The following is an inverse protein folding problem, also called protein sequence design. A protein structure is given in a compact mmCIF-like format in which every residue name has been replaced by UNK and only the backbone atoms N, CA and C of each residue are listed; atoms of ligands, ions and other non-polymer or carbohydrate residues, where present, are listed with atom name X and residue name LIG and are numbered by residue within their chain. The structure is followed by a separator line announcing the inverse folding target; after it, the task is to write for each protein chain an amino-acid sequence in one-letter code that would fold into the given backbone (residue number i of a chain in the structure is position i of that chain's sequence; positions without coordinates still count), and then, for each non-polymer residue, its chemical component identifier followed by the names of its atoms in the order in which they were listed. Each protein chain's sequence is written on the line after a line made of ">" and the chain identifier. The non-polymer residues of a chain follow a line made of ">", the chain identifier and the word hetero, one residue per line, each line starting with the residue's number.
data_IF_706494594415
#
_entry.id   IF_706494594415
#
_cell.length_a   1.000
_cell.length_b   1.000
_cell.length_c   1.000
_cell.angle_alpha   90.00
_cell.angle_beta   90.00
_cell.angle_gamma   90.00
#
_symmetry.space_group_name_H-M   'P 1'
#
loop_
_entity.id
_entity.type
_entity.pdbx_description
1 polymer ?
#
# COMPACT_ATOMS: atom_id res chain seq x y z
N UNK A 1 2.27 16.92 -8.62
CA UNK A 1 1.30 16.14 -8.13
C UNK A 1 0.27 16.08 -8.65
N UNK A 2 -0.45 15.34 -9.14
CA UNK A 2 -2.00 14.81 -9.21
C UNK A 2 -2.60 14.74 -7.89
N UNK A 3 -3.21 15.63 -7.61
CA UNK A 3 -3.67 15.95 -6.53
C UNK A 3 -4.55 14.76 -5.98
N UNK A 4 -3.94 13.45 -5.66
CA UNK A 4 -4.90 12.61 -4.96
C UNK A 4 -5.67 13.06 -3.28
N UNK A 5 -6.94 13.34 -3.37
CA UNK A 5 -7.56 13.83 -2.36
C UNK A 5 -7.79 12.72 -1.29
N UNK A 6 -7.90 12.63 0.07
CA UNK A 6 -8.00 11.83 1.09
C UNK A 6 -9.19 12.22 1.60
N UNK A 7 -9.97 11.65 1.24
CA UNK A 7 -11.88 12.02 2.58
C UNK A 7 -11.47 11.32 4.09
N UNK A 8 -11.40 11.96 4.37
CA UNK A 8 -10.53 11.66 6.32
C UNK A 8 -12.17 11.80 7.25
N UNK A 9 -13.38 12.59 6.54
CA UNK A 9 -14.63 13.06 7.51
C UNK A 9 -15.42 11.37 7.52
N UNK A 10 -14.89 10.16 6.87
CA UNK A 10 -15.73 9.20 7.04
C UNK A 10 -15.21 8.47 8.70
N UNK A 11 -16.70 7.61 8.67
CA UNK A 11 -16.65 6.87 10.02
C UNK A 11 -16.23 5.14 10.03
N UNK A 12 -16.75 4.14 10.20
CA UNK A 12 -16.21 3.11 10.00
C UNK A 12 -17.39 2.60 9.01
N UNK A 13 -17.14 1.64 8.41
CA UNK A 13 -17.79 1.10 6.91
C UNK A 13 -17.08 0.81 6.12
N UNK A 14 -18.06 0.36 4.99
CA UNK A 14 -17.20 -0.31 3.85
C UNK A 14 -17.25 0.42 2.52
N UNK A 15 -16.34 1.22 1.62
CA UNK A 15 -16.71 2.15 0.66
C UNK A 15 -15.76 1.39 -0.66
N UNK A 16 -16.02 2.43 -1.76
CA UNK A 16 -14.99 2.61 -2.78
C UNK A 16 -13.85 3.07 -2.26
N UNK A 17 -12.80 2.89 -3.47
CA UNK A 17 -11.46 3.24 -3.23
C UNK A 17 -11.72 5.04 -3.65
N UNK A 18 -12.61 4.98 -4.69
CA UNK A 18 -12.72 6.34 -5.48
C UNK A 18 -13.69 7.46 -4.04
N UNK A 19 -14.21 7.50 -3.30
CA UNK A 19 -14.94 7.93 -2.23
C UNK A 19 -14.12 8.19 -0.94
N UNK A 20 -12.87 7.31 -0.84
CA UNK A 20 -11.63 7.78 0.12
C UNK A 20 -10.56 8.78 -0.48
N UNK A 21 -10.11 8.24 -1.95
CA UNK A 21 -9.02 8.94 -2.23
C UNK A 21 -9.29 8.99 -4.23
N UNK A 22 -10.08 10.26 -3.92
CA UNK A 22 -10.18 10.95 -4.83
C UNK A 22 -9.19 11.26 -5.87
N UNK A 23 -9.13 10.68 -7.29
CA UNK A 23 -8.52 11.03 -8.03
C UNK A 23 -6.77 10.19 -7.92
N UNK A 24 -6.90 9.09 -7.10
CA UNK A 24 -6.12 7.79 -7.07
C UNK A 24 -5.54 7.20 -8.33
N UNK A 25 -6.97 7.02 -9.42
CA UNK A 25 -6.71 6.35 -10.53
C UNK A 25 -5.93 6.90 -11.21
N UNK A 26 -5.39 8.16 -11.08
CA UNK A 26 -4.89 8.90 -12.27
C UNK A 26 -3.34 8.93 -11.67
N UNK A 27 -3.14 8.81 -10.62
CA UNK A 27 -1.37 7.90 -10.53
C UNK A 27 -0.99 7.43 -11.11
N UNK A 28 0.40 7.40 -12.05
CA UNK A 28 0.93 6.86 -13.16
C UNK A 28 1.78 5.32 -12.73
N UNK A 29 1.86 5.59 -11.43
CA UNK A 29 2.44 4.10 -10.98
C UNK A 29 1.28 3.08 -11.28
N UNK A 30 -0.23 3.20 -10.70
CA UNK A 30 -0.98 2.47 -11.08
C UNK A 30 -0.78 2.04 -12.14
N UNK A 31 -1.23 2.65 -13.18
CA UNK A 31 -0.91 2.28 -14.71
C UNK A 31 0.25 1.08 -14.90
N UNK A 32 1.11 1.74 -14.71
CA UNK A 32 2.45 0.31 -14.25
C UNK A 32 2.15 -1.01 -13.69
N UNK A 33 1.31 -1.29 -12.05
CA UNK A 33 1.38 -2.14 -11.69
C UNK A 33 0.34 -2.91 -12.46
N UNK A 34 -0.88 -2.39 -12.85
CA UNK A 34 -2.04 -2.87 -13.25
C UNK A 34 -2.11 -3.15 -15.01
N UNK A 35 -0.59 -2.80 -15.56
CA UNK A 35 -0.60 -2.83 -17.02
C UNK A 35 -1.16 -1.93 -18.08
N UNK A 36 -2.38 -2.31 -17.42
CA UNK A 36 -3.86 -1.65 -19.06
C UNK A 36 -4.75 -0.75 -17.71
N UNK A 37 -5.50 0.28 -19.03
CA UNK A 37 -6.76 0.84 -18.23
C UNK A 37 -7.95 -0.03 -17.82
N UNK A 38 -8.03 -1.07 -18.61
CA UNK A 38 -9.38 -2.27 -18.19
C UNK A 38 -8.88 -2.74 -17.08
N UNK A 39 -8.19 -3.48 -16.63
CA UNK A 39 -7.39 -4.12 -15.49
C UNK A 39 -7.43 -2.68 -13.85
N UNK A 40 -6.91 -1.92 -14.30
CA UNK A 40 -6.85 -0.29 -13.40
C UNK A 40 -8.61 -0.33 -12.97
N UNK A 41 -9.33 -0.04 -14.18
CA UNK A 41 -10.52 -0.19 -14.04
C UNK A 41 -11.56 -0.60 -13.09
N UNK A 42 -11.14 -2.38 -13.69
CA UNK A 42 -11.67 -3.18 -13.27
C UNK A 42 -11.69 -3.37 -11.66
N UNK A 43 -10.31 -2.85 -11.16
CA UNK A 43 -10.00 -3.02 -9.34
C UNK A 43 -10.46 -2.07 -8.88
N UNK A 44 -10.41 -0.72 -9.40
CA UNK A 44 -10.98 0.03 -8.87
C UNK A 44 -12.64 -0.01 -8.74
N UNK A 45 -13.41 -0.42 -9.61
CA UNK A 45 -14.84 -0.69 -9.62
C UNK A 45 -15.23 -1.82 -8.34
N UNK A 46 -14.30 -3.14 -8.15
CA UNK A 46 -14.47 -4.28 -7.83
C UNK A 46 -13.96 -4.33 -6.20
N UNK A 47 -12.46 -3.43 -6.03
CA UNK A 47 -12.43 -3.54 -4.95
C UNK A 47 -13.26 -2.90 -3.57
N UNK A 48 -13.18 -3.29 -2.69
CA UNK A 48 -13.72 -2.60 -1.51
C UNK A 48 -12.72 -2.44 -0.94
N UNK A 49 -13.01 -1.21 0.93
CA UNK A 49 -12.15 -0.39 1.41
C UNK A 49 -13.00 -0.59 2.54
N UNK A 50 -12.36 -1.02 3.61
CA UNK A 50 -13.13 -1.38 4.76
C UNK A 50 -12.29 -0.31 5.45
N UNK A 51 -13.19 0.46 6.43
CA UNK A 51 -12.50 1.41 7.75
C UNK A 51 -12.97 0.99 8.72
N UNK A 52 -11.90 0.24 10.00
CA UNK A 52 -12.44 -0.25 10.85
C UNK A 52 -11.57 0.21 11.77
N UNK A 53 -12.15 0.61 13.17
CA UNK A 53 -11.56 1.17 14.12
C UNK A 53 -10.42 0.23 15.23
N UNK A 54 -10.67 -1.26 14.95
CA UNK A 54 -9.48 -2.21 15.58
C UNK A 54 -8.55 -2.62 14.84
N UNK A 55 -8.20 -2.06 13.67
CA UNK A 55 -6.96 -2.73 12.63
C UNK A 55 -6.56 -1.09 12.61
N UNK A 56 -5.05 -1.31 13.15
CA UNK A 56 -4.08 -0.24 13.23
C UNK A 56 -3.30 0.38 11.85
N UNK A 57 -3.39 -0.12 10.88
CA UNK A 57 -2.82 0.02 9.38
C UNK A 57 -3.63 -0.36 8.53
N UNK A 58 -3.22 -0.04 6.88
CA UNK A 58 -3.66 -0.26 5.80
C UNK A 58 -2.98 -2.09 5.69
N UNK A 59 -4.38 -3.01 5.56
CA UNK A 59 -3.94 -4.17 4.52
C UNK A 59 -4.81 -4.86 3.80
N UNK A 60 -4.61 -5.46 3.02
CA UNK A 60 -5.35 -6.46 2.01
C UNK A 60 -5.91 -7.84 2.57
N UNK A 61 -7.51 -8.26 2.77
CA UNK A 61 -7.77 -9.70 3.17
C UNK A 61 -7.12 -9.95 1.83
N UNK A 62 -6.88 -11.38 2.13
CA UNK A 62 -6.43 -12.71 1.19
C UNK A 62 -7.49 -13.65 0.50
N UNK A 63 -8.21 -13.31 1.22
CA UNK A 63 -9.78 -13.86 0.73
C UNK A 63 -10.37 -13.50 -0.08
N UNK A 64 -10.93 -12.40 -0.08
CA UNK A 64 -11.24 -11.21 -0.94
C UNK A 64 -10.68 -10.10 -1.98
N UNK A 65 -9.35 -9.88 -1.50
CA UNK A 65 -9.09 -8.81 -1.90
C UNK A 65 -9.65 -7.15 -1.19
N UNK A 66 -10.40 -7.44 -0.14
CA UNK A 66 -10.81 -6.45 0.38
C UNK A 66 -9.56 -5.35 1.21
N UNK A 67 -9.52 -3.84 0.88
CA UNK A 67 -8.34 -3.64 1.58
C UNK A 67 -9.21 -2.80 3.15
N UNK A 68 -8.45 -3.12 3.99
CA UNK A 68 -8.85 -2.72 5.05
C UNK A 68 -7.93 -1.23 6.08
N UNK A 69 -8.73 -0.72 6.24
CA UNK A 69 -7.97 0.81 6.86
C UNK A 69 -7.95 1.27 8.29
N UNK A 70 -7.31 1.05 9.15
CA UNK A 70 -7.31 1.56 10.19
C UNK A 70 -8.05 2.78 10.95
N UNK A 71 -9.25 3.00 10.75
CA UNK A 71 -9.84 4.38 11.42
C UNK A 71 -8.75 5.76 11.75
N UNK A 72 -8.05 5.03 13.04
CA UNK A 72 -7.25 6.45 13.36
C UNK A 72 -5.97 6.87 12.40
N UNK A 73 -5.31 5.42 11.86
CA UNK A 73 -4.54 5.54 10.53
C UNK A 73 -4.75 6.41 9.21
N UNK A 74 -6.53 5.95 8.93
CA UNK A 74 -6.46 7.19 7.85
C UNK A 74 -6.89 8.60 8.29
N UNK A 75 -7.20 9.07 9.61
CA UNK A 75 -7.61 10.23 10.03
C UNK A 75 -6.08 11.27 10.55
N UNK A 76 -4.95 10.56 11.17
CA UNK A 76 -3.97 10.97 11.96
C UNK A 76 -2.60 10.76 11.12
N UNK A 77 -2.53 9.75 9.99
CA UNK A 77 -1.47 9.62 9.54
C UNK A 77 -1.38 10.91 8.45
N UNK A 78 0.45 11.30 7.74
CA UNK A 78 0.80 11.99 6.60
C UNK A 78 0.07 11.56 6.09
N UNK A 79 0.09 12.46 4.54
CA UNK A 79 -1.20 12.11 3.47
C UNK A 79 -0.36 11.81 2.62
N UNK A 80 1.06 12.20 2.55
CA UNK A 80 2.03 10.73 1.73
C UNK A 80 2.19 9.69 2.03
N UNK A 81 2.16 9.23 3.37
CA UNK A 81 2.29 7.97 3.92
C UNK A 81 0.39 7.45 3.83
N UNK A 82 -0.15 7.76 3.77
CA UNK A 82 -1.37 7.36 3.67
C UNK A 82 -1.33 6.71 1.67
N UNK A 83 -0.96 7.94 1.33
CA UNK A 83 -0.70 7.62 -0.33
C UNK A 83 -0.03 6.48 -0.61
N UNK A 84 1.47 6.28 0.03
CA UNK A 84 2.16 5.51 -0.12
C UNK A 84 1.86 4.16 0.31
N UNK A 85 1.17 4.00 1.00
CA UNK A 85 0.31 2.73 2.03
C UNK A 85 -0.57 2.10 1.26
N UNK A 86 -1.73 3.09 0.11
CA UNK A 86 -2.46 2.43 -0.81
C UNK A 86 -2.40 2.34 -1.94
N UNK A 87 -1.21 2.72 -2.51
CA UNK A 87 -0.05 2.29 -3.47
C UNK A 87 0.56 0.73 -3.44
N UNK A 88 0.93 0.04 -1.87
CA UNK A 88 1.42 -0.86 -1.54
C UNK A 88 0.13 -1.49 -1.55
N UNK A 89 -0.57 -1.42 -1.20
CA UNK A 89 -1.72 -2.62 -0.90
C UNK A 89 -2.21 -2.67 -2.15
N UNK A 90 -2.99 -1.66 -3.15
CA UNK A 90 -3.35 -2.02 -4.66
C UNK A 90 -2.22 -2.97 -5.27
N UNK A 91 -0.55 -2.97 -5.10
CA UNK A 91 0.14 -4.22 -5.45
C UNK A 91 -0.22 -5.46 -4.57
N UNK A 92 -0.59 -5.77 -3.53
CA UNK A 92 -1.54 -6.77 -3.01
C UNK A 92 -2.72 -7.15 -3.75
N UNK A 93 -3.38 -6.05 -4.25
CA UNK A 93 -4.90 -6.69 -4.23
C UNK A 93 -4.29 -7.22 -5.59
N UNK A 94 -3.55 -6.54 -6.49
CA UNK A 94 -2.79 -7.30 -7.90
C UNK A 94 -2.70 -8.82 -7.69
N UNK A 95 -1.46 -8.90 -7.06
CA UNK A 95 -0.88 -10.28 -6.28
C UNK A 95 -2.27 -11.57 -5.57
N UNK A 96 -3.36 -11.10 -5.04
CA UNK A 96 -4.03 -11.65 -4.31
C UNK A 96 -4.94 -12.15 -5.27
N UNK A 97 -5.20 -11.26 -6.69
CA UNK A 97 -5.87 -11.55 -7.55
C UNK A 97 -5.64 -12.64 -8.71
N UNK A 98 -3.98 -12.61 -8.61
CA UNK A 98 -3.50 -13.45 -9.13
C UNK A 98 -3.56 -14.74 -8.60
N UNK A 99 -3.94 -15.13 -7.31
CA UNK A 99 -3.80 -16.38 -6.53
C UNK A 99 -2.80 -16.36 -5.55
N UNK A 100 -1.63 -15.78 -5.23
CA UNK A 100 -0.87 -15.55 -4.30
C UNK A 100 -1.13 -15.44 -3.10
N UNK A 101 -0.97 -16.07 -2.49
CA UNK A 101 -0.46 -16.56 -0.83
C UNK A 101 0.12 -15.01 -0.19
N UNK A 102 -0.40 -13.59 0.37
CA UNK A 102 -0.33 -12.87 0.84
C UNK A 102 0.77 -12.69 1.83
N UNK A 103 -0.06 -13.53 3.14
CA UNK A 103 0.61 -14.36 4.13
C UNK A 103 1.11 -15.46 4.27
N UNK A 104 1.96 -15.74 3.16
CA UNK A 104 3.18 -17.22 3.12
C UNK A 104 3.73 -16.75 4.42
N UNK A 105 3.79 -18.24 5.44
CA UNK A 105 4.64 -18.12 6.24
C UNK A 105 5.34 -18.99 6.18
N UNK A 106 5.95 -19.39 5.37
CA UNK A 106 7.25 -20.05 4.66
C UNK A 106 8.33 -19.19 4.83
N UNK A 107 7.85 -17.57 4.70
CA UNK A 107 8.89 -16.63 4.26
C UNK A 107 8.50 -15.80 6.14
N UNK A 108 9.71 -15.41 6.31
CA UNK A 108 10.18 -13.92 7.03
C UNK A 108 8.71 -12.57 6.58
N UNK A 109 8.36 -11.68 7.36
CA UNK A 109 8.15 -10.34 6.65
C UNK A 109 8.67 -9.74 5.65
N UNK A 110 9.76 -9.38 5.78
CA UNK A 110 10.53 -8.68 4.93
C UNK A 110 11.47 -9.75 3.81
N UNK A 111 11.44 -11.02 3.71
CA UNK A 111 11.62 -12.04 2.57
C UNK A 111 10.27 -12.29 2.04
N UNK A 112 8.87 -11.88 2.39
CA UNK A 112 8.41 -12.11 1.80
C UNK A 112 8.27 -11.70 0.26
N UNK A 113 7.89 -12.53 -0.95
CA UNK A 113 8.06 -11.99 -1.88
C UNK A 113 7.14 -11.14 -2.93
N UNK A 114 5.83 -11.16 -2.12
CA UNK A 114 5.22 -10.14 -2.32
C UNK A 114 4.96 -8.92 -1.52
N UNK A 115 5.87 -8.78 -0.10
CA UNK A 115 5.91 -7.81 0.75
C UNK A 115 7.77 -6.77 -0.51
N UNK A 116 8.35 -7.44 -0.78
CA UNK A 116 9.42 -7.71 -1.21
C UNK A 116 8.96 -6.47 -3.09
N UNK A 117 8.02 -7.11 -3.68
CA UNK A 117 7.36 -6.57 -4.59
C UNK A 117 6.55 -5.51 -4.43
N UNK A 118 5.64 -5.19 -3.50
CA UNK A 118 5.10 -4.31 -2.96
C UNK A 118 6.02 -2.88 -2.58
N UNK A 119 6.68 -3.09 -1.33
CA UNK A 119 7.66 -2.35 -1.19
C UNK A 119 8.69 -1.28 -2.16
N UNK A 120 8.96 -2.69 -3.29
CA UNK A 120 9.68 -2.03 -4.50
C UNK A 120 9.03 -1.46 -5.13
N UNK A 121 7.93 -1.31 -5.62
CA UNK A 121 7.22 -0.38 -6.63
C UNK A 121 7.05 0.82 -5.36
N UNK A 122 6.49 0.87 -4.12
CA UNK A 122 6.36 1.93 -3.26
C UNK A 122 7.65 2.93 -3.20
N UNK A 123 8.60 2.43 -3.08
CA UNK A 123 9.93 3.04 -3.12
C UNK A 123 10.40 3.81 -4.61
N UNK A 124 9.90 3.28 -5.55
CA UNK A 124 9.66 4.06 -6.88
C UNK A 124 9.06 5.42 -6.56
N UNK A 125 8.06 4.84 -6.00
CA UNK A 125 6.53 6.18 -5.99
C UNK A 125 7.66 7.17 -5.28
N UNK A 126 7.86 6.65 -4.10
CA UNK A 126 8.27 7.87 -3.30
C UNK A 126 9.59 8.56 -3.51
N UNK A 127 10.68 8.20 -4.43
CA UNK A 127 11.49 8.54 -5.03
C UNK A 127 10.75 9.47 -6.26
N UNK A 128 9.66 9.31 -6.89
CA UNK A 128 9.46 9.90 -7.68
C UNK A 128 8.40 10.97 -6.95
N UNK A 129 7.80 11.02 -5.78
CA UNK A 129 7.65 12.08 -5.09
C UNK A 129 8.67 13.10 -4.49
N UNK A 130 10.31 12.62 -4.67
CA UNK A 130 11.17 13.20 -4.40
C UNK A 130 11.86 12.87 -2.72
N UNK A 131 10.93 12.07 -1.96
CA UNK A 131 11.90 11.68 -0.66
C UNK A 131 12.94 11.07 -0.77
N UNK A 132 13.82 11.61 0.05
CA UNK A 132 15.19 10.89 0.53
C UNK A 132 15.17 9.78 0.64
N UNK A 133 15.94 9.08 0.58
CA UNK A 133 16.66 7.62 0.68
C UNK A 133 16.37 7.56 2.74
N UNK A 134 16.74 8.51 3.40
CA UNK A 134 16.75 8.73 5.19
C UNK A 134 14.56 8.18 5.37
N UNK A 135 14.01 8.86 4.12
CA UNK A 135 12.57 9.04 4.70
C UNK A 135 11.75 8.31 4.49
N UNK A 136 12.43 6.89 3.67
CA UNK A 136 11.91 6.21 2.49
C UNK A 136 12.83 5.32 3.81
N UNK A 137 13.58 5.27 4.11
CA UNK A 137 13.94 3.97 5.29
C UNK A 137 13.29 4.15 6.24
N UNK A 138 12.78 5.82 6.68
CA UNK A 138 12.03 5.44 7.97
C UNK A 138 10.33 5.12 7.34
N UNK A 139 10.15 5.47 6.13
CA UNK A 139 8.68 4.72 5.89
C UNK A 139 8.60 3.21 5.86
N UNK A 140 10.08 2.60 5.69
CA UNK A 140 9.91 0.71 5.20
C UNK A 140 9.76 0.49 6.85
N UNK A 141 10.03 1.11 8.16
CA UNK A 141 9.65 0.46 9.23
C UNK A 141 8.63 0.03 9.58
N UNK A 142 8.00 -1.29 10.18
CA UNK A 142 7.16 -1.46 11.08
C UNK A 142 7.49 -2.29 12.40
N UNK A 143 6.13 -2.19 13.46
CA UNK A 143 6.89 -2.31 14.69
C UNK A 143 7.00 -3.93 15.30
N UNK A 144 6.43 -5.06 13.64
CA UNK A 144 6.69 -5.96 14.02
C UNK A 144 7.64 -6.83 13.69
N UNK A 145 8.93 -5.63 12.61
CA UNK A 145 10.57 -6.47 12.31
C UNK A 145 11.45 -5.71 13.29
N UNK A 146 12.95 -6.31 13.23
CA UNK A 146 13.30 -5.92 14.29
C UNK A 146 14.36 -4.80 13.52
N UNK A 147 14.98 -4.08 13.79
CA UNK A 147 16.51 -3.63 13.26
C UNK A 147 16.82 -3.53 12.31
N UNK A 148 17.53 -5.33 12.12
CA UNK A 148 18.34 -5.92 11.13
C UNK A 148 17.12 -6.20 9.95
N UNK A 149 16.04 -6.80 10.12
CA UNK A 149 15.20 -7.09 9.15
C UNK A 149 14.49 -5.72 8.76
N UNK A 150 14.61 -4.75 9.14
CA UNK A 150 14.24 -3.05 8.50
C UNK A 150 15.41 -3.08 7.63
N UNK A 151 16.60 -2.80 8.46
CA UNK A 151 17.81 -2.74 7.43
C UNK A 151 18.04 -3.39 5.88
N UNK A 152 17.64 -4.59 6.21
CA UNK A 152 17.43 -6.02 4.91
C UNK A 152 16.55 -5.86 4.09
N UNK A 153 14.98 -5.34 4.64
CA UNK A 153 14.21 -4.67 3.70
C UNK A 153 14.16 -3.53 2.83
N UNK A 154 15.38 -2.77 3.36
CA UNK A 154 15.69 -1.35 2.69
C UNK A 154 16.58 -1.28 1.49
N UNK A 155 17.55 -2.69 2.10
CA UNK A 155 18.49 -2.83 0.96
C UNK A 155 18.19 -3.71 0.24
N UNK A 156 17.15 -4.63 0.22
CA UNK A 156 16.52 -5.43 -0.79
C UNK A 156 15.49 -4.48 -2.10
N UNK A 157 15.36 -3.37 -1.80
CA UNK A 157 14.01 -2.62 -2.47
C UNK A 157 15.28 -1.63 -2.79
N UNK A 158 16.41 -1.54 -2.47
CA UNK A 158 17.46 -0.89 -3.16
C UNK A 158 17.88 0.78 -2.49
N UNK A 159 17.67 0.60 -1.40
CA UNK A 159 18.31 2.17 -0.51
C UNK A 159 19.71 1.17 -0.30
N UNK A 160 20.44 2.09 -0.51
CA UNK A 160 21.87 1.91 0.18
C UNK A 160 22.75 2.97 1.52
N UNK A 161 23.27 2.36 2.26
CA UNK A 161 23.91 2.97 3.31
C UNK A 161 24.83 3.06 3.56
#
# INVERSE_FOLDING_TARGET
>A
MNLVEINRDIGEGTFRLDEIFTGLKDAEILLRVFETEEELNDVFSRTKVTVDAHSHYMHVNNEDATIVIGLDHLKTSDKKILYLDIVHELVHVRQQRQGLDLYDKAYSYVDRPTEVEAYTITVQEARRLGMKDSEIYDYLHVEWITSAEHKKLATSVGLAF
#
